data_IF_033436847592
#
_entry.id   IF_033436847592
#
_cell.length_a   1.000
_cell.length_b   1.000
_cell.length_c   1.000
_cell.angle_alpha   90.00
_cell.angle_beta   90.00
_cell.angle_gamma   90.00
#
_symmetry.space_group_name_H-M   'P 1'
#
loop_
_entity.id
_entity.type
_entity.pdbx_description
1 polymer ?
#
# COMPACT_ATOMS: atom_id res chain seq x y z
N UNK A 1 -1.22 -2.01 -10.56
CA UNK A 1 -2.46 -1.28 -10.28
C UNK A 1 -2.93 -1.41 -12.10
N UNK A 2 -4.14 -1.01 -12.54
CA UNK A 2 -4.73 -1.25 -13.94
C UNK A 2 -5.93 0.40 -13.54
N UNK A 3 -5.31 1.21 -14.59
CA UNK A 3 -6.19 2.45 -14.89
C UNK A 3 -6.90 2.77 -15.86
N UNK A 4 -7.53 3.29 -16.72
CA UNK A 4 -7.86 3.88 -17.22
C UNK A 4 -7.59 4.64 -17.91
N UNK A 5 -7.07 5.50 -19.40
CA UNK A 5 -7.22 6.21 -19.54
C UNK A 5 -8.06 7.09 -20.63
N UNK A 6 -8.42 8.22 -20.04
CA UNK A 6 -9.73 9.11 -21.42
C UNK A 6 -8.78 10.66 -21.61
N UNK A 7 -8.07 10.33 -22.47
CA UNK A 7 -7.76 12.10 -22.81
C UNK A 7 -6.01 12.22 -21.58
N UNK A 8 -6.29 13.00 -21.02
CA UNK A 8 -5.30 13.55 -20.02
C UNK A 8 -6.11 12.93 -18.41
N UNK A 9 -7.22 12.32 -18.28
CA UNK A 9 -7.20 11.88 -16.92
C UNK A 9 -6.92 10.34 -16.72
N UNK A 10 -6.87 9.88 -16.08
CA UNK A 10 -6.57 8.47 -15.09
C UNK A 10 -7.50 8.18 -14.50
N UNK A 11 -7.64 7.38 -14.59
CA UNK A 11 -9.34 6.49 -13.37
C UNK A 11 -8.81 5.32 -13.52
N UNK A 12 -8.83 5.21 -11.56
CA UNK A 12 -8.47 3.54 -11.03
C UNK A 12 -9.51 2.56 -11.73
N UNK A 13 -9.44 1.63 -12.70
CA UNK A 13 -9.79 0.36 -12.78
C UNK A 13 -10.00 -1.32 -12.29
N UNK A 14 -8.54 -1.46 -11.24
CA UNK A 14 -8.26 -2.18 -9.94
C UNK A 14 -6.81 -2.32 -9.78
N UNK A 15 -7.23 -2.54 -8.38
CA UNK A 15 -5.74 -2.79 -7.84
C UNK A 15 -5.60 -4.02 -6.64
N UNK A 16 -5.08 -4.66 -6.92
CA UNK A 16 -4.52 -5.31 -6.08
C UNK A 16 -2.89 -6.10 -5.88
N UNK A 17 -2.29 -6.19 -5.02
CA UNK A 17 -0.91 -6.23 -4.30
C UNK A 17 -1.21 -7.18 -3.02
N UNK A 18 0.02 -7.57 -2.98
CA UNK A 18 0.98 -8.42 -2.23
C UNK A 18 1.51 -8.02 -0.98
N UNK A 19 1.62 -7.02 0.33
CA UNK A 19 2.42 -6.55 0.84
C UNK A 19 4.07 -7.46 1.46
N UNK A 20 3.32 -8.95 1.48
CA UNK A 20 4.30 -9.90 2.04
C UNK A 20 4.78 -10.85 0.88
N UNK A 21 6.30 -11.22 1.11
CA UNK A 21 7.02 -11.81 0.13
C UNK A 21 6.68 -13.61 0.18
N UNK A 22 5.18 -13.89 0.15
CA UNK A 22 5.01 -14.70 0.38
C UNK A 22 5.12 -15.86 -0.92
N UNK A 23 6.01 -15.51 -2.08
CA UNK A 23 6.47 -15.82 -3.50
C UNK A 23 7.20 -15.41 -4.16
N UNK A 24 7.78 -15.88 -5.08
CA UNK A 24 8.82 -15.39 -6.22
C UNK A 24 8.62 -14.10 -6.81
N UNK A 25 9.03 -12.70 -6.87
CA UNK A 25 8.48 -11.61 -7.86
C UNK A 25 7.36 -11.63 -8.57
N UNK A 26 8.15 -12.91 -9.82
CA UNK A 26 7.33 -13.10 -10.75
C UNK A 26 6.40 -13.41 -10.65
N UNK A 27 5.83 -13.85 -10.10
CA UNK A 27 4.77 -14.95 -9.87
C UNK A 27 4.01 -13.85 -9.16
N UNK A 28 4.56 -13.55 -8.00
CA UNK A 28 3.37 -12.20 -6.71
C UNK A 28 2.80 -11.02 -8.60
N UNK A 29 3.62 -10.32 -9.36
CA UNK A 29 3.25 -9.96 -10.12
C UNK A 29 2.42 -10.21 -11.19
N UNK A 30 2.60 -11.54 -11.67
CA UNK A 30 1.69 -12.36 -12.67
C UNK A 30 0.24 -12.12 -11.79
N UNK A 31 0.32 -12.82 -11.27
CA UNK A 31 -1.25 -13.32 -10.28
C UNK A 31 -1.70 -11.71 -9.80
N UNK A 32 -1.13 -11.01 -8.97
CA UNK A 32 -1.69 -9.38 -9.21
C UNK A 32 -2.33 -9.13 -10.07
N UNK A 33 -1.16 -8.83 -10.83
CA UNK A 33 -2.11 -8.27 -12.41
C UNK A 33 -3.60 -8.97 -12.58
N UNK A 34 -3.55 -10.16 -12.79
CA UNK A 34 -4.60 -10.99 -12.84
C UNK A 34 -5.79 -10.89 -11.84
N UNK A 35 -5.42 -10.63 -11.05
CA UNK A 35 -6.57 -10.05 -9.42
C UNK A 35 -6.63 -9.00 -9.55
N UNK A 36 -6.15 -7.94 -10.06
CA UNK A 36 -6.58 -6.51 -10.51
C UNK A 36 -7.53 -6.49 -11.21
N UNK A 37 -7.25 -7.82 -12.46
CA UNK A 37 -7.99 -7.33 -13.39
C UNK A 37 -9.36 -7.97 -13.09
N UNK A 38 -9.71 -9.24 -12.25
CA UNK A 38 -11.07 -10.00 -12.54
C UNK A 38 -10.97 -10.21 -10.84
N UNK A 39 -10.69 -10.07 -9.87
CA UNK A 39 -11.13 -10.11 -8.70
C UNK A 39 -10.85 -8.77 -7.79
N UNK A 40 -10.75 -7.25 -7.98
CA UNK A 40 -11.13 -6.27 -7.41
C UNK A 40 -12.54 -6.32 -6.87
N UNK A 41 -12.48 -6.42 -5.89
CA UNK A 41 -14.56 -6.10 -5.49
C UNK A 41 -15.03 -5.00 -5.81
N UNK A 42 -14.08 -3.76 -6.37
CA UNK A 42 -15.03 -2.53 -6.29
C UNK A 42 -15.19 -2.92 -7.66
N UNK A 43 -14.64 -2.97 -8.28
CA UNK A 43 -14.92 -3.25 -10.25
C UNK A 43 -15.20 -4.73 -10.65
N UNK A 44 -15.95 -5.05 -12.27
CA UNK A 44 -16.28 -5.77 -12.54
C UNK A 44 -15.29 -5.93 -13.54
N UNK A 45 -15.15 -7.69 -13.45
CA UNK A 45 -14.13 -8.36 -14.30
C UNK A 45 -13.45 -7.83 -15.92
N UNK A 46 -12.34 -7.27 -15.82
CA UNK A 46 -11.92 -6.27 -17.26
C UNK A 46 -12.25 -7.54 -18.30
N UNK A 47 -12.70 -6.44 -19.06
CA UNK A 47 -13.09 -7.26 -20.74
C UNK A 47 -12.11 -7.44 -21.68
N UNK A 48 -11.88 -8.35 -22.61
CA UNK A 48 -10.81 -8.18 -23.37
C UNK A 48 -10.69 -6.89 -24.21
N UNK A 49 -11.86 -6.28 -24.48
CA UNK A 49 -11.85 -4.60 -25.34
C UNK A 49 -11.56 -3.45 -24.65
N UNK A 50 -11.20 -3.80 -23.37
CA UNK A 50 -10.32 -2.89 -22.01
C UNK A 50 -9.03 -2.57 -22.44
N UNK A 51 -8.71 -4.08 -22.69
CA UNK A 51 -7.12 -4.27 -22.21
C UNK A 51 -6.42 -3.34 -23.38
N UNK A 52 -6.61 -2.53 -24.33
CA UNK A 52 -6.01 -1.90 -24.99
C UNK A 52 -5.91 -0.43 -24.67
N UNK A 53 -6.67 -0.49 -23.54
CA UNK A 53 -6.53 0.86 -23.64
C UNK A 53 -6.47 1.34 -21.93
N UNK A 54 -5.81 0.24 -20.82
CA UNK A 54 -5.37 -0.31 -19.63
C UNK A 54 -3.38 0.72 -19.92
N UNK A 55 -3.37 1.29 -18.81
CA UNK A 55 -2.16 1.72 -18.06
C UNK A 55 -1.78 0.97 -16.82
N UNK A 56 -1.28 -0.28 -16.98
CA UNK A 56 -0.55 -0.80 -15.95
C UNK A 56 0.63 -0.55 -14.78
N UNK A 57 0.53 -0.55 -13.96
CA UNK A 57 1.31 0.10 -13.31
C UNK A 57 1.63 -0.82 -12.38
N UNK A 58 3.10 -0.77 -12.04
CA UNK A 58 3.96 -2.27 -11.04
C UNK A 58 4.25 -1.79 -9.88
N UNK A 59 3.92 -1.89 -8.80
CA UNK A 59 4.76 -1.28 -7.73
C UNK A 59 5.33 -2.29 -6.79
N UNK A 60 7.05 -2.56 -7.04
CA UNK A 60 7.70 -3.44 -6.05
C UNK A 60 8.28 -2.94 -5.01
N UNK A 61 7.84 -3.34 -3.76
CA UNK A 61 8.02 -3.59 -2.14
C UNK A 61 9.09 -4.31 -2.19
N UNK A 62 10.12 -3.65 -0.80
CA UNK A 62 10.92 -4.55 -0.25
C UNK A 62 10.22 -4.93 0.89
N UNK A 63 10.83 -6.05 1.35
CA UNK A 63 10.20 -6.81 2.61
C UNK A 63 9.88 -6.37 3.93
N UNK A 64 8.81 -6.02 3.91
CA UNK A 64 8.61 -5.20 5.01
C UNK A 64 9.70 -5.20 6.80
N UNK A 65 9.75 -4.93 7.37
CA UNK A 65 10.84 -4.73 8.44
C UNK A 65 9.95 -3.88 9.65
N UNK A 66 10.07 -4.82 11.05
CA UNK A 66 9.12 -4.49 11.99
C UNK A 66 10.61 -3.10 12.50
N UNK A 67 9.61 -2.08 12.65
CA UNK A 67 10.10 -1.08 13.56
C UNK A 67 10.16 -0.83 15.08
N UNK A 68 11.11 -1.76 15.62
CA UNK A 68 11.45 -2.30 16.80
C UNK A 68 12.20 -0.84 17.74
N UNK A 69 10.73 -0.18 17.83
CA UNK A 69 10.84 0.86 18.71
C UNK A 69 10.04 1.17 20.36
N UNK A 70 10.03 1.84 21.40
CA UNK A 70 9.19 2.25 22.09
C UNK A 70 8.38 3.11 21.32
N UNK A 71 6.78 3.49 21.55
CA UNK A 71 5.88 4.28 20.92
C UNK A 71 6.92 5.73 20.59
N UNK A 72 7.07 6.34 21.84
CA UNK A 72 7.80 7.89 21.42
C UNK A 72 8.71 7.42 20.52
N UNK A 73 9.25 6.79 19.80
CA UNK A 73 10.63 6.57 19.31
C UNK A 73 10.07 6.73 17.60
N UNK A 74 9.08 5.87 17.31
CA UNK A 74 8.66 5.54 15.97
C UNK A 74 8.44 6.41 15.12
N UNK A 75 7.87 7.93 15.13
CA UNK A 75 8.40 8.76 14.26
C UNK A 75 9.15 9.52 14.01
N UNK A 76 10.51 8.76 14.48
CA UNK A 76 12.22 8.85 14.31
C UNK A 76 12.47 8.17 13.77
N UNK A 77 11.79 6.98 13.23
CA UNK A 77 12.58 5.72 12.54
C UNK A 77 11.95 6.26 11.18
N UNK A 78 10.97 6.67 11.02
CA UNK A 78 10.24 6.98 9.80
C UNK A 78 10.41 8.05 8.70
N UNK A 79 10.99 7.59 7.54
CA UNK A 79 11.67 8.85 6.70
C UNK A 79 10.91 8.83 5.82
N UNK A 80 9.74 9.91 6.00
CA UNK A 80 8.29 10.55 4.94
C UNK A 80 8.71 10.47 3.39
N UNK A 81 8.37 10.09 2.46
CA UNK A 81 8.54 10.09 0.78
C UNK A 81 9.08 9.24 0.97
N UNK A 82 9.73 8.17 1.69
CA UNK A 82 10.91 7.06 1.41
C UNK A 82 10.17 5.74 2.36
N UNK A 83 9.82 5.81 3.39
CA UNK A 83 9.06 4.54 3.91
C UNK A 83 7.68 4.74 3.31
N UNK A 84 6.98 3.36 3.35
CA UNK A 84 5.73 3.06 3.68
C UNK A 84 5.42 2.27 4.56
N UNK A 85 4.06 2.10 5.40
CA UNK A 85 3.75 2.09 6.75
C UNK A 85 3.19 0.81 6.46
N UNK A 86 2.88 -0.56 7.82
CA UNK A 86 2.27 -1.38 7.67
C UNK A 86 1.40 -1.15 9.23
N UNK A 87 0.43 -1.07 9.63
CA UNK A 87 0.18 -1.13 11.34
C UNK A 87 -0.53 -2.42 11.06
N UNK A 88 -0.34 -3.18 12.32
CA UNK A 88 -1.38 -4.72 12.28
C UNK A 88 -1.61 -4.82 13.79
N UNK A 89 -2.82 -5.54 14.02
CA UNK A 89 -3.01 -5.43 15.89
C UNK A 89 -4.10 -6.65 15.75
N UNK A 90 -3.58 -7.98 15.83
CA UNK A 90 -4.93 -9.07 16.03
C UNK A 90 -5.45 -9.21 14.22
N UNK A 91 -6.92 -9.30 13.88
CA UNK A 91 -7.57 -9.06 12.66
C UNK A 91 -6.64 -8.20 11.56
N UNK A 92 -6.74 -6.64 12.32
CA UNK A 92 -6.96 -5.31 11.91
C UNK A 92 -5.50 -5.00 11.34
N UNK A 93 -5.04 -4.84 10.11
CA UNK A 93 -3.92 -4.78 9.14
C UNK A 93 -4.56 -3.41 7.49
N UNK A 94 -3.60 -2.39 7.90
CA UNK A 94 -3.61 -1.32 6.87
C UNK A 94 -2.27 -0.96 6.51
N UNK A 95 -2.08 -0.49 5.24
CA UNK A 95 -0.61 -0.38 4.51
C UNK A 95 -1.14 1.27 3.60
N UNK A 96 -0.37 1.77 3.69
CA UNK A 96 0.02 3.22 3.05
C UNK A 96 1.37 3.19 2.25
N UNK A 97 1.28 3.67 1.05
CA UNK A 97 2.52 3.76 0.70
C UNK A 97 3.36 4.70 0.60
N UNK A 98 4.20 5.12 0.18
CA UNK A 98 5.47 5.92 0.53
C UNK A 98 4.93 7.29 -0.05
N UNK A 99 4.54 7.72 -1.20
CA UNK A 99 4.27 8.91 -1.56
C UNK A 99 2.93 9.34 -1.02
N UNK A 100 1.94 8.42 -0.26
CA UNK A 100 0.77 8.93 0.23
C UNK A 100 0.44 9.99 1.14
N UNK A 101 2.31 9.72 2.36
CA UNK A 101 2.52 10.98 3.50
C UNK A 101 2.99 11.76 2.36
N UNK A 102 3.98 12.08 1.54
CA UNK A 102 4.02 13.42 0.95
C UNK A 102 2.80 14.06 -0.14
N UNK A 103 2.06 13.69 -0.43
CA UNK A 103 0.90 14.21 -1.44
C UNK A 103 -0.02 15.00 -0.60
N UNK A 104 -0.12 14.08 0.60
CA UNK A 104 -1.08 14.33 1.65
C UNK A 104 -0.25 15.60 3.19
N UNK A 105 0.82 15.58 2.84
CA UNK A 105 2.07 16.70 3.45
C UNK A 105 1.71 16.32 4.89
N UNK A 106 1.66 14.62 5.52
CA UNK A 106 1.90 14.24 6.58
C UNK A 106 2.90 14.35 7.20
N UNK A 107 3.45 14.19 8.31
CA UNK A 107 4.43 14.19 8.94
C UNK A 107 4.52 12.35 9.34
N UNK A 108 5.43 12.46 10.37
CA UNK A 108 5.73 11.05 10.58
C UNK A 108 4.64 10.46 11.52
N UNK A 109 4.25 11.22 12.45
CA UNK A 109 3.02 10.76 13.89
C UNK A 109 1.79 11.05 12.67
N UNK A 110 1.50 11.80 11.82
CA UNK A 110 0.08 11.96 11.36
C UNK A 110 0.47 10.40 10.14
N UNK A 111 1.28 10.75 9.80
CA UNK A 111 1.27 8.87 8.93
C UNK A 111 1.04 7.70 9.29
N UNK A 112 1.84 7.61 10.59
CA UNK A 112 1.42 6.57 11.54
C UNK A 112 -0.05 6.22 11.67
N UNK A 113 -1.23 7.95 12.32
CA UNK A 113 -2.40 7.31 12.47
C UNK A 113 -2.83 7.09 11.70
N UNK A 114 -2.72 8.01 9.99
CA UNK A 114 -3.60 7.37 8.72
C UNK A 114 -3.55 5.84 8.89
N UNK A 115 -2.12 5.27 8.67
CA UNK A 115 -2.18 3.86 8.63
C UNK A 115 -2.52 2.95 9.89
N UNK A 116 -2.92 3.44 10.88
CA UNK A 116 -3.70 3.05 12.18
C UNK A 116 -5.57 3.45 11.48
N UNK A 117 -6.01 4.50 11.24
CA UNK A 117 -7.19 4.51 10.81
C UNK A 117 -7.57 3.60 9.19
N UNK A 118 -5.97 3.64 8.11
CA UNK A 118 -6.54 2.44 7.35
C UNK A 118 -6.80 1.25 7.85
N UNK A 119 -6.39 0.62 8.61
CA UNK A 119 -6.59 -0.60 9.47
C UNK A 119 -7.32 -0.99 10.05
N UNK A 120 -8.52 0.42 9.93
CA UNK A 120 -9.65 0.83 10.75
C UNK A 120 -9.31 0.36 12.35
N UNK A 121 -8.19 1.07 12.70
CA UNK A 121 -7.54 1.43 14.12
C UNK A 121 -8.35 2.83 14.47
N UNK A 122 -8.19 3.07 15.94
CA UNK A 122 -8.07 4.94 16.28
C UNK A 122 -6.55 4.90 16.04
N UNK A 123 -6.23 6.65 15.59
CA UNK A 123 -5.11 7.11 15.14
C UNK A 123 -4.34 6.86 16.07
N UNK A 124 -4.24 6.95 17.07
CA UNK A 124 -3.57 6.42 18.16
C UNK A 124 -2.94 5.00 18.75
N UNK A 125 -3.65 3.96 17.95
CA UNK A 125 -3.49 3.25 18.51
C UNK A 125 -1.97 2.15 17.98
N UNK A 126 -1.32 2.82 17.29
CA UNK A 126 0.53 2.63 17.19
C UNK A 126 1.05 3.04 18.73
N UNK A 127 0.87 3.54 19.50
CA UNK A 127 1.44 3.69 20.82
C UNK A 127 1.02 2.57 21.65
N UNK A 128 -0.14 1.61 21.18
CA UNK A 128 -0.38 0.54 22.06
C UNK A 128 0.72 -1.12 21.80
N UNK A 129 0.57 -1.56 22.83
CA UNK A 129 1.74 -2.33 23.09
C UNK A 129 1.37 -3.73 22.12
N UNK A 130 0.49 -3.56 21.90
CA UNK A 130 0.00 -4.64 21.18
C UNK A 130 -0.03 -4.27 19.14
N UNK A 131 -0.06 -3.08 19.15
CA UNK A 131 0.38 -2.94 17.82
C UNK A 131 1.56 -3.12 17.18
N UNK A 132 1.54 -3.58 15.99
CA UNK A 132 2.84 -3.83 15.28
C UNK A 132 3.08 -2.75 14.16
N UNK A 133 4.11 -2.10 14.18
CA UNK A 133 4.82 -1.20 12.64
C UNK A 133 5.51 -1.71 12.40
N UNK A 134 5.44 -1.50 10.62
CA UNK A 134 6.56 -2.32 9.79
C UNK A 134 6.91 -1.08 8.84
N UNK A 135 8.09 -0.68 8.48
CA UNK A 135 8.67 -0.53 7.19
C UNK A 135 9.02 -0.64 6.12
N UNK A 136 8.38 -0.11 5.02
CA UNK A 136 9.11 -0.72 3.51
C UNK A 136 9.14 0.34 2.66
N UNK A 137 10.45 -0.31 1.77
CA UNK A 137 10.55 1.05 0.56
C UNK A 137 9.64 0.35 -0.57
N UNK A 138 9.44 1.35 -1.69
CA UNK A 138 8.65 0.97 -2.61
C UNK A 138 9.42 1.95 -4.13
N UNK A 139 9.44 1.23 -5.06
CA UNK A 139 9.15 1.55 -6.55
C UNK A 139 8.21 1.31 -7.80
N UNK A 140 7.62 2.35 -8.29
CA UNK A 140 6.72 2.35 -9.25
C UNK A 140 7.51 2.46 -10.49
N UNK A 141 6.84 1.30 -11.23
CA UNK A 141 6.88 1.30 -12.52
C UNK A 141 5.66 1.51 -13.67
N UNK A 142 5.66 2.26 -14.86
CA UNK A 142 4.68 2.23 -16.09
C UNK A 142 4.86 1.72 -17.06
#
# INVERSE_FOLDING_TARGET
TLNNRSGSRIELRGCIGRPYPVMPLGEAIVISAINAATEDPRFMPVTLNELENLQIEVTVLTTPHQLEARPEELPGKIEVGRHGLIVQKGPYSGLLLPQVAVENDFDAEEFLGQTCMKAGLFPDAWVESDTEVFAFEGQIFH
#
